data_IF_595438620334
#
_entry.id   IF_595438620334
#
_cell.length_a   1.000
_cell.length_b   1.000
_cell.length_c   1.000
_cell.angle_alpha   90.00
_cell.angle_beta   90.00
_cell.angle_gamma   90.00
#
_symmetry.space_group_name_H-M   'P 1'
#
loop_
_entity.id
_entity.type
_entity.pdbx_description
1 polymer ?
#
# COMPACT_ATOMS: atom_id res chain seq x y z
N UNK A 1 6.46 11.54 8.52
CA UNK A 1 7.00 10.42 7.13
C UNK A 1 6.14 9.23 6.84
N UNK A 2 6.10 9.03 5.51
CA UNK A 2 5.40 7.46 5.44
C UNK A 2 6.31 6.40 5.98
N UNK A 3 5.29 5.40 6.61
CA UNK A 3 6.37 4.10 7.66
C UNK A 3 6.86 3.61 6.81
N UNK A 4 6.22 3.20 5.19
CA UNK A 4 7.24 2.10 4.77
C UNK A 4 6.63 0.57 4.80
N UNK A 5 5.73 0.56 5.06
CA UNK A 5 5.25 -0.92 5.71
C UNK A 5 6.02 -1.97 5.08
N UNK A 6 6.72 -2.92 6.00
CA UNK A 6 7.56 -4.24 5.26
C UNK A 6 6.87 -4.94 4.65
N UNK A 7 5.58 -4.92 4.57
CA UNK A 7 4.62 -6.11 4.08
C UNK A 7 3.32 -6.00 3.15
N UNK A 8 3.06 -7.32 2.38
CA UNK A 8 1.39 -6.97 1.97
C UNK A 8 1.10 -7.26 2.82
N UNK A 9 -0.45 -6.25 3.24
CA UNK A 9 -1.73 -6.73 4.15
C UNK A 9 -2.35 -7.55 3.83
N UNK A 10 -2.21 -8.31 2.44
CA UNK A 10 -3.39 -9.14 2.51
C UNK A 10 -2.22 -11.15 2.10
N UNK A 11 -1.38 -11.00 1.60
CA UNK A 11 -0.60 -11.82 1.09
C UNK A 11 0.67 -12.10 1.86
N UNK A 12 0.84 -11.21 2.72
CA UNK A 12 2.39 -11.02 4.08
C UNK A 12 3.83 -11.01 3.15
N UNK A 13 3.80 -10.91 1.73
CA UNK A 13 4.75 -10.91 1.28
C UNK A 13 5.94 -9.86 1.55
N UNK A 14 7.09 -9.62 1.49
CA UNK A 14 7.69 -8.92 1.73
C UNK A 14 7.55 -7.60 0.70
N UNK A 15 7.59 -6.18 0.77
CA UNK A 15 7.94 -5.26 0.46
C UNK A 15 8.82 -4.10 1.22
N UNK A 16 10.13 -4.58 0.86
CA UNK A 16 11.30 -3.59 1.58
C UNK A 16 11.13 -2.52 0.79
N UNK A 17 11.88 -1.42 1.80
CA UNK A 17 11.89 0.16 1.13
C UNK A 17 12.10 0.69 -0.42
N UNK A 18 12.63 -0.42 -0.99
CA UNK A 18 13.09 -0.26 -2.05
C UNK A 18 12.30 -1.17 -3.03
N UNK A 19 11.22 -2.26 -2.63
CA UNK A 19 10.16 -2.67 -3.44
C UNK A 19 9.44 -1.74 -4.47
N UNK A 20 9.76 -1.97 -5.49
CA UNK A 20 8.88 -1.66 -6.82
C UNK A 20 7.68 -1.80 -7.23
N UNK A 21 7.35 -3.32 -6.41
CA UNK A 21 5.84 -3.65 -6.53
C UNK A 21 4.77 -3.81 -5.53
N UNK A 22 5.76 -2.77 -4.73
CA UNK A 22 4.65 -1.90 -3.59
C UNK A 22 3.55 -0.92 -3.80
N UNK A 23 2.36 -1.27 -3.65
CA UNK A 23 1.54 -0.24 -3.89
C UNK A 23 0.39 0.22 -2.59
N UNK A 24 0.35 1.60 -2.24
CA UNK A 24 0.22 2.41 -1.23
C UNK A 24 -1.61 3.42 -1.64
N UNK A 25 -2.43 3.36 -0.68
CA UNK A 25 -2.97 4.37 -0.64
C UNK A 25 -2.61 5.50 0.45
N UNK A 26 -3.61 6.34 0.46
CA UNK A 26 -3.46 7.37 1.27
C UNK A 26 -3.35 7.60 2.83
N UNK A 27 -3.67 5.80 3.19
CA UNK A 27 -3.98 6.21 4.36
C UNK A 27 -2.76 4.81 4.75
N UNK A 28 -2.13 4.53 4.26
CA UNK A 28 -0.90 3.99 3.77
C UNK A 28 -1.42 2.40 3.89
N UNK A 29 -2.24 1.93 3.45
CA UNK A 29 -2.26 0.51 3.70
C UNK A 29 -1.35 -0.02 2.06
N UNK A 30 -0.55 -1.30 2.45
CA UNK A 30 0.83 -1.05 2.00
C UNK A 30 -0.32 -2.57 1.22
N UNK A 31 0.14 -2.60 -0.42
CA UNK A 31 -0.19 -4.45 -0.69
C UNK A 31 0.76 -4.27 -1.79
N UNK A 32 1.00 -5.50 -2.29
CA UNK A 32 1.58 -6.20 -3.84
C UNK A 32 0.73 -5.88 -5.03
N UNK A 33 1.48 -5.56 -6.44
CA UNK A 33 0.63 -5.34 -7.24
C UNK A 33 -0.23 -6.30 -7.44
N UNK A 34 0.04 -7.64 -7.45
CA UNK A 34 -0.58 -8.44 -7.44
C UNK A 34 -1.44 -8.85 -7.07
N UNK A 35 -1.83 -8.59 -5.43
CA UNK A 35 -2.57 -8.02 -4.49
C UNK A 35 -3.49 -7.37 -5.29
N UNK A 36 -3.09 -6.00 -5.64
CA UNK A 36 -4.02 -5.26 -5.74
C UNK A 36 -5.36 -4.91 -7.01
N UNK A 37 -4.71 -5.87 -8.33
CA UNK A 37 -5.02 -6.77 -9.23
C UNK A 37 -6.30 -7.56 -9.02
N UNK A 38 -5.75 -8.01 -7.66
CA UNK A 38 -7.46 -9.15 -7.28
C UNK A 38 -8.26 -8.30 -6.98
N UNK A 39 -7.82 -7.22 -5.82
CA UNK A 39 -8.80 -6.55 -5.34
C UNK A 39 -9.51 -4.98 -6.25
N UNK A 40 -9.27 -5.10 -7.87
CA UNK A 40 -10.00 -4.13 -8.87
C UNK A 40 -8.82 -2.60 -8.30
N UNK A 41 -8.16 -2.71 -7.96
CA UNK A 41 -7.53 -1.23 -8.01
C UNK A 41 -8.60 -0.50 -6.46
N UNK A 42 -9.06 -1.05 -5.59
CA UNK A 42 -9.91 -0.97 -4.32
C UNK A 42 -9.45 -0.60 -3.16
N UNK A 43 -8.95 0.25 -2.21
CA UNK A 43 -8.30 -0.80 -0.57
C UNK A 43 -9.41 -1.05 -0.23
N UNK A 44 -9.31 -2.51 0.34
CA UNK A 44 -10.31 -3.37 1.12
C UNK A 44 -10.65 -2.41 2.63
N UNK A 45 -9.66 -1.97 3.04
CA UNK A 45 -9.63 -1.20 3.88
C UNK A 45 -10.03 0.52 4.26
N UNK A 46 -10.17 0.73 2.91
CA UNK A 46 -10.79 2.40 3.22
C UNK A 46 -11.45 2.52 1.76
N UNK A 47 -11.77 1.80 0.46
CA UNK A 47 -12.39 2.16 -0.45
C UNK A 47 -11.72 2.95 -1.67
N UNK A 48 -10.34 3.46 -1.35
CA UNK A 48 -9.72 4.26 -2.45
C UNK A 48 -9.20 3.55 -2.92
N UNK A 49 -8.46 3.88 -4.19
CA UNK A 49 -7.40 3.39 -4.93
C UNK A 49 -6.20 3.51 -4.40
N UNK A 50 -5.11 2.49 -5.38
CA UNK A 50 -3.61 3.17 -5.10
C UNK A 50 -2.84 3.39 -5.94
N UNK A 51 -1.80 3.80 -5.92
CA UNK A 51 -0.50 4.23 -6.92
C UNK A 51 0.75 3.63 -6.57
N UNK A 52 1.89 3.58 -7.24
CA UNK A 52 3.12 2.56 -6.59
C UNK A 52 3.48 3.70 -5.77
N UNK A 53 4.22 2.82 -4.13
CA UNK A 53 4.95 3.52 -2.81
C UNK A 53 5.86 4.32 -3.47
N UNK A 54 5.96 5.32 -2.96
CA UNK A 54 7.03 6.26 -3.47
C UNK A 54 8.24 5.56 -2.71
N UNK A 55 9.85 5.43 -2.84
CA UNK A 55 10.65 4.71 -2.63
C UNK A 55 11.52 6.02 -1.81
N UNK A 56 11.84 6.11 -0.33
CA UNK A 56 12.53 6.23 0.05
C UNK A 56 14.03 6.39 -0.26
N UNK A 57 15.36 7.40 -0.37
CA UNK A 57 16.51 7.52 -0.65
C UNK A 57 17.03 7.08 -0.12
N UNK A 58 18.04 5.93 -0.40
CA UNK A 58 19.33 4.69 0.23
C UNK A 58 19.79 5.85 0.80
N UNK A 59 20.90 6.76 -0.04
CA UNK A 59 21.59 7.94 0.44
C UNK A 59 21.26 9.04 0.49
N UNK A 60 21.91 9.93 1.23
CA UNK A 60 21.64 11.33 1.83
C UNK A 60 22.17 12.36 0.90
N UNK A 61 21.07 12.48 -0.46
CA UNK A 61 21.55 13.21 -1.29
C UNK A 61 20.39 14.98 -0.58
N UNK A 62 19.85 15.05 0.22
CA UNK A 62 19.54 16.84 0.74
C UNK A 62 19.05 16.69 2.12
N UNK A 63 19.45 17.10 3.03
CA UNK A 63 19.29 17.33 4.42
C UNK A 63 18.44 16.37 5.05
N UNK A 64 19.46 15.56 5.01
CA UNK A 64 19.16 13.92 5.88
C UNK A 64 18.02 13.13 5.55
N UNK A 65 17.53 13.42 4.43
CA UNK A 65 15.80 12.69 4.13
C UNK A 65 16.20 11.04 3.10
N UNK A 66 17.32 10.94 4.01
CA UNK A 66 17.22 8.82 3.60
C UNK A 66 17.25 7.85 4.55
N UNK A 67 17.31 6.45 4.23
CA UNK A 67 16.93 5.50 4.97
C UNK A 67 17.56 5.13 6.05
N UNK A 68 18.81 5.92 6.38
CA UNK A 68 19.77 6.19 7.06
C UNK A 68 19.13 6.94 8.56
N UNK A 69 18.86 8.06 8.14
CA UNK A 69 18.29 9.05 9.23
C UNK A 69 17.17 8.75 9.56
N UNK A 70 15.74 8.06 8.47
CA UNK A 70 14.54 8.34 8.51
C UNK A 70 13.98 6.88 7.80
N UNK A 71 14.37 5.53 8.62
CA UNK A 71 14.45 4.31 8.27
C UNK A 71 12.72 4.03 8.26
N UNK A 72 12.75 2.88 7.44
CA UNK A 72 11.59 2.47 7.35
C UNK A 72 11.13 1.40 8.26
N UNK A 73 9.46 1.39 8.34
CA UNK A 73 9.07 0.17 9.38
C UNK A 73 9.09 -0.80 9.47
N UNK A 74 10.14 -1.55 10.62
CA UNK A 74 10.02 -2.79 10.63
C UNK A 74 8.54 -3.55 10.81
N UNK A 75 7.40 -2.92 11.70
CA UNK A 75 6.46 -3.25 11.73
C UNK A 75 5.30 -4.25 10.63
N UNK A 76 5.00 -5.74 10.78
CA UNK A 76 4.17 -6.01 9.92
C UNK A 76 2.49 -5.72 10.21
N UNK A 77 2.28 -5.42 8.95
CA UNK A 77 0.84 -5.29 9.26
C UNK A 77 0.20 -6.30 8.19
N UNK A 78 0.21 -7.76 8.89
CA UNK A 78 -0.90 -8.52 7.92
C UNK A 78 -2.08 -8.60 8.70
N UNK A 79 -2.78 -8.34 7.46
CA UNK A 79 -4.81 -8.53 7.21
C UNK A 79 -5.02 -9.18 5.69
N UNK A 80 -5.20 -10.10 6.07
CA UNK A 80 -5.69 -10.92 5.15
C UNK A 80 -7.14 -10.50 4.80
N UNK A 81 -7.51 -10.21 3.08
CA UNK A 81 -8.74 -9.72 2.80
C UNK A 81 -10.05 -10.93 2.96
N UNK A 82 -11.04 -9.93 3.86
CA UNK A 82 -12.04 -10.82 3.82
C UNK A 82 -12.89 -10.38 2.27
N UNK A 83 -12.77 -11.49 1.64
CA UNK A 83 -12.80 -11.75 -0.18
C UNK A 83 -14.52 -11.25 -0.17
N UNK A 84 -15.32 -12.03 0.93
CA UNK A 84 -16.81 -11.40 0.47
C UNK A 84 -17.59 -9.61 0.81
N UNK A 85 -16.34 -9.45 2.05
CA UNK A 85 -17.17 -8.05 2.29
C UNK A 85 -16.42 -7.26 1.49
N UNK A 86 -15.27 -7.58 0.70
CA UNK A 86 -14.58 -6.82 -0.71
C UNK A 86 -15.70 -6.59 -1.64
N UNK A 87 -16.12 -7.93 -1.69
CA UNK A 87 -17.13 -8.21 -2.93
C UNK A 87 -18.43 -7.19 -2.87
N UNK A 88 -18.90 -7.23 -1.34
CA UNK A 88 -19.87 -5.87 -1.22
C UNK A 88 -19.06 -4.45 -1.50
N UNK A 89 -17.85 -4.04 -1.33
CA UNK A 89 -18.01 -2.95 -1.56
C UNK A 89 -17.38 -2.41 -2.40
N UNK A 90 -16.71 -3.35 -3.60
CA UNK A 90 -16.58 -3.29 -5.25
C UNK A 90 -18.24 -3.00 -5.70
N UNK A 91 -19.03 -3.43 -5.47
CA UNK A 91 -20.75 -3.34 -5.81
C UNK A 91 -21.14 -2.15 -5.39
N UNK A 92 -20.79 -1.93 -4.27
CA UNK A 92 -21.22 0.12 -3.53
C UNK A 92 -20.72 0.73 -4.26
N UNK A 93 -19.16 0.52 -4.71
CA UNK A 93 -18.52 1.43 -5.26
C UNK A 93 -18.56 1.66 -6.88
N UNK A 94 -19.16 0.69 -7.52
CA UNK A 94 -19.26 0.44 -8.81
C UNK A 94 -19.67 1.58 -9.66
N UNK A 95 -18.82 1.85 -10.24
CA UNK A 95 -18.95 3.48 -11.56
C UNK A 95 -18.55 4.68 -10.72
N UNK A 96 -18.14 4.59 -9.69
CA UNK A 96 -17.25 5.50 -8.94
C UNK A 96 -15.69 5.59 -8.90
N UNK A 97 -15.66 6.16 -9.91
CA UNK A 97 -13.82 6.26 -9.87
C UNK A 97 -12.89 6.69 -8.88
N UNK A 98 -11.92 6.45 -8.87
CA UNK A 98 -11.09 6.60 -7.69
C UNK A 98 -11.19 7.97 -7.00
N UNK A 99 -10.78 9.01 -7.63
CA UNK A 99 -10.91 9.97 -7.13
C UNK A 99 -11.95 10.55 -6.65
N UNK A 100 -13.14 10.45 -7.00
CA UNK A 100 -14.69 10.64 -6.34
C UNK A 100 -14.80 9.49 -5.30
N UNK A 101 -14.05 8.23 -4.70
CA UNK A 101 -14.07 7.44 -3.67
C UNK A 101 -13.84 8.28 -2.16
#
# INVERSE_FOLDING_TARGET
MLELRPSCENCNKPLPPHATDAMICSFECTFCSDCVSLLGNTCPNCGGGFVPRPIRPVTNWKGDNYLGHDPASTTVKFRPVDWEAHQHLLLRLQGIPPEQR
#
